data_IF_086082085185
#
_entry.id   IF_086082085185
#
_cell.length_a   1.000
_cell.length_b   1.000
_cell.length_c   1.000
_cell.angle_alpha   90.00
_cell.angle_beta   90.00
_cell.angle_gamma   90.00
#
_symmetry.space_group_name_H-M   'P 1'
#
loop_
_entity.id
_entity.type
_entity.pdbx_description
1 polymer ?
#
# COMPACT_ATOMS: atom_id res chain seq x y z
N UNK A 1 13.78 -21.06 -14.60
CA UNK A 1 13.67 -19.96 -13.45
C UNK A 1 12.86 -18.62 -13.89
N UNK A 2 13.46 -18.15 -14.96
CA UNK A 2 12.75 -16.83 -15.28
C UNK A 2 11.08 -16.94 -15.75
N UNK A 3 11.11 -18.34 -16.60
CA UNK A 3 9.67 -18.51 -17.29
C UNK A 3 8.91 -18.98 -16.36
N UNK A 4 9.23 -19.68 -15.12
CA UNK A 4 8.56 -20.24 -14.41
C UNK A 4 8.16 -19.21 -13.36
N UNK A 5 8.79 -18.11 -12.93
CA UNK A 5 8.71 -17.16 -11.85
C UNK A 5 7.56 -16.26 -12.54
N UNK A 6 7.42 -15.78 -13.96
CA UNK A 6 6.60 -15.11 -14.65
C UNK A 6 5.18 -15.56 -14.62
N UNK A 7 4.88 -17.11 -14.72
CA UNK A 7 4.19 -18.14 -14.62
C UNK A 7 3.14 -18.05 -13.41
N UNK A 8 4.41 -18.12 -12.33
CA UNK A 8 3.83 -17.92 -10.77
C UNK A 8 3.37 -16.46 -10.35
N UNK A 9 3.93 -15.36 -11.31
CA UNK A 9 2.99 -14.04 -10.82
C UNK A 9 1.62 -13.53 -11.84
N UNK A 10 1.91 -14.22 -12.98
CA UNK A 10 0.71 -14.62 -13.45
C UNK A 10 -0.17 -15.26 -12.45
N UNK A 11 -0.28 -16.33 -12.06
CA UNK A 11 -0.99 -17.11 -10.93
C UNK A 11 -1.29 -16.46 -9.81
N UNK A 12 -0.60 -15.40 -9.49
CA UNK A 12 -1.12 -14.47 -8.08
C UNK A 12 -1.82 -13.42 -8.69
N UNK A 13 -1.45 -12.75 -9.69
CA UNK A 13 -2.54 -12.00 -10.06
C UNK A 13 -3.70 -12.44 -10.70
N UNK A 14 -3.94 -13.34 -11.35
CA UNK A 14 -5.21 -14.20 -11.39
C UNK A 14 -5.79 -14.37 -10.12
N UNK A 15 -5.45 -14.94 -9.21
CA UNK A 15 -5.98 -15.13 -7.66
C UNK A 15 -6.79 -13.97 -6.85
N UNK A 16 -7.71 -14.29 -6.51
CA UNK A 16 -8.61 -13.29 -5.75
C UNK A 16 -8.39 -13.54 -4.29
N UNK A 17 -7.86 -14.96 -3.80
CA UNK A 17 -7.53 -15.06 -2.45
C UNK A 17 -6.45 -14.97 -1.86
N UNK A 18 -6.21 -13.41 -1.15
CA UNK A 18 -4.89 -13.05 -0.71
C UNK A 18 -3.88 -14.44 -0.07
N UNK A 19 -4.76 -15.23 0.57
CA UNK A 19 -4.21 -16.28 0.71
C UNK A 19 -3.26 -17.03 -0.35
N UNK A 20 -3.97 -17.76 -1.41
CA UNK A 20 -3.59 -18.28 -2.33
C UNK A 20 -2.69 -17.30 -3.25
N UNK A 21 -2.78 -16.07 -3.05
CA UNK A 21 -1.79 -15.30 -3.84
C UNK A 21 -0.46 -15.58 -2.94
N UNK A 22 -0.09 -15.53 -1.83
CA UNK A 22 0.69 -15.46 -0.85
C UNK A 22 1.41 -16.76 -1.48
N UNK A 23 0.66 -18.10 -1.36
CA UNK A 23 1.45 -19.01 -1.41
C UNK A 23 2.12 -18.75 -2.68
N UNK A 24 2.25 -18.31 -3.86
CA UNK A 24 2.87 -18.11 -5.49
C UNK A 24 3.97 -17.22 -4.88
N UNK A 25 3.78 -16.00 -4.30
CA UNK A 25 4.82 -15.09 -4.33
C UNK A 25 5.90 -15.58 -3.15
N UNK A 26 5.50 -16.63 -2.09
CA UNK A 26 6.37 -17.55 -1.41
C UNK A 26 6.86 -18.61 -2.21
N UNK A 27 6.26 -19.10 -3.10
CA UNK A 27 7.23 -20.13 -4.04
C UNK A 27 8.36 -19.29 -4.59
N UNK A 28 7.62 -17.97 -5.19
CA UNK A 28 8.93 -17.22 -5.81
C UNK A 28 10.43 -16.46 -4.97
N UNK A 29 10.07 -16.54 -3.85
CA UNK A 29 10.99 -15.95 -2.61
C UNK A 29 11.72 -17.41 -2.25
N UNK A 30 11.24 -18.67 -2.29
CA UNK A 30 12.13 -19.88 -2.00
C UNK A 30 12.58 -20.09 -3.00
N UNK A 31 12.21 -20.12 -4.07
CA UNK A 31 13.54 -20.14 -5.34
C UNK A 31 14.17 -19.34 -5.58
N UNK A 32 13.93 -17.99 -5.84
CA UNK A 32 14.67 -16.91 -5.64
C UNK A 32 15.63 -16.84 -4.45
N UNK A 33 15.39 -17.46 -3.08
CA UNK A 33 16.52 -17.24 -2.35
C UNK A 33 17.97 -18.57 -2.23
N UNK A 34 17.65 -18.98 -3.28
CA UNK A 34 18.85 -20.01 -3.53
C UNK A 34 19.91 -19.17 -4.67
N UNK A 35 19.59 -18.23 -5.13
CA UNK A 35 20.33 -17.46 -6.00
C UNK A 35 21.04 -16.42 -5.23
N UNK A 36 20.55 -15.50 -4.15
CA UNK A 36 20.81 -14.44 -3.61
C UNK A 36 20.99 -14.94 -1.59
N UNK A 37 22.13 -14.97 -1.85
CA UNK A 37 22.92 -15.49 0.00
C UNK A 37 22.77 -13.75 0.32
N UNK A 38 23.06 -14.28 2.07
CA UNK A 38 23.47 -13.06 2.49
C UNK A 38 24.46 -11.97 2.17
N UNK A 39 25.69 -12.34 1.79
CA UNK A 39 26.61 -11.68 0.80
C UNK A 39 26.21 -10.58 -0.03
N UNK A 40 25.44 -11.19 -1.10
CA UNK A 40 24.58 -10.45 -1.99
C UNK A 40 24.03 -9.31 -1.47
N UNK A 41 23.24 -9.40 -0.30
CA UNK A 41 22.15 -8.59 -0.26
C UNK A 41 22.64 -7.43 0.86
N UNK A 42 24.10 -7.69 1.46
CA UNK A 42 24.63 -7.06 2.27
C UNK A 42 25.51 -5.77 1.24
N UNK A 43 25.99 -6.55 0.00
CA UNK A 43 26.85 -5.63 -1.30
C UNK A 43 25.91 -4.49 -1.57
N UNK A 44 24.43 -5.03 -1.75
CA UNK A 44 23.50 -4.55 -2.34
C UNK A 44 22.79 -3.65 -1.68
N UNK A 45 22.96 -3.32 -0.07
CA UNK A 45 21.68 -2.64 0.45
C UNK A 45 21.67 -1.21 0.57
N UNK A 46 20.43 -1.00 0.25
CA UNK A 46 19.94 0.35 -0.54
C UNK A 46 19.83 0.57 -1.73
N UNK A 47 19.98 -0.47 -2.78
CA UNK A 47 20.54 -0.22 -3.98
C UNK A 47 19.68 -1.67 -4.96
N UNK A 48 19.32 -2.39 -4.06
CA UNK A 48 18.73 -4.06 -4.48
C UNK A 48 17.99 -3.85 -5.61
N UNK A 49 16.99 -2.88 -6.18
CA UNK A 49 16.47 -2.80 -6.91
C UNK A 49 17.04 -2.24 -8.53
N UNK A 50 18.36 -1.64 -7.94
CA UNK A 50 19.92 -1.48 -9.36
C UNK A 50 19.91 -3.02 -10.16
N UNK A 51 19.53 -4.00 -9.53
CA UNK A 51 20.26 -5.37 -9.63
C UNK A 51 18.89 -6.05 -10.44
N UNK A 52 18.76 -5.83 -11.91
CA UNK A 52 17.71 -6.26 -12.49
C UNK A 52 17.55 -7.60 -12.17
N UNK A 53 18.16 -8.51 -12.02
CA UNK A 53 18.08 -10.32 -11.90
C UNK A 53 17.56 -10.12 -9.86
N UNK A 54 17.39 -9.36 -9.16
CA UNK A 54 16.94 -9.23 -8.04
C UNK A 54 15.67 -9.00 -8.34
N UNK A 55 15.53 -8.03 -9.00
CA UNK A 55 13.66 -6.89 -9.11
C UNK A 55 12.95 -8.73 -8.99
N UNK A 56 12.62 -9.41 -9.52
CA UNK A 56 11.40 -10.34 -9.31
C UNK A 56 11.61 -10.68 -8.22
N UNK A 57 12.60 -11.03 -7.18
CA UNK A 57 12.30 -11.60 -5.68
C UNK A 57 11.85 -10.39 -5.12
N UNK A 58 12.37 -8.92 -5.08
CA UNK A 58 12.09 -7.73 -4.60
C UNK A 58 10.79 -7.74 -4.94
N UNK A 59 9.79 -7.62 -5.85
CA UNK A 59 8.57 -7.42 -6.85
C UNK A 59 7.84 -8.71 -5.74
N UNK A 60 8.62 -9.81 -5.72
CA UNK A 60 7.15 -11.18 -4.91
C UNK A 60 7.32 -10.66 -3.36
N UNK A 61 8.25 -10.13 -2.90
CA UNK A 61 8.62 -9.75 -1.23
C UNK A 61 7.67 -8.57 -1.28
N UNK A 62 7.63 -7.82 -1.50
CA UNK A 62 6.16 -6.81 -2.00
C UNK A 62 5.13 -7.22 -1.67
N UNK A 63 4.85 -8.05 -2.97
CA UNK A 63 3.64 -8.92 -3.05
C UNK A 63 3.12 -9.52 -1.79
N UNK A 64 4.02 -10.16 -1.18
CA UNK A 64 4.02 -11.04 -0.20
C UNK A 64 3.52 -9.97 1.32
N UNK A 65 4.14 -8.72 1.28
CA UNK A 65 3.71 -7.86 2.16
C UNK A 65 2.43 -7.45 1.77
N UNK A 66 2.01 -7.35 0.73
CA UNK A 66 0.38 -6.51 0.62
C UNK A 66 -0.62 -8.07 0.55
N UNK A 67 -0.64 -8.93 0.32
CA UNK A 67 -1.16 -10.21 1.04
C UNK A 67 -0.95 -10.60 2.15
N UNK A 68 -0.26 -10.11 3.49
CA UNK A 68 -0.25 -10.26 4.59
C UNK A 68 -1.07 -8.79 5.37
N UNK A 69 -0.52 -7.97 4.75
CA UNK A 69 -1.45 -6.45 5.27
C UNK A 69 -3.22 -6.93 4.87
N UNK A 70 -3.51 -7.51 3.66
CA UNK A 70 -4.75 -8.05 3.42
C UNK A 70 -5.48 -8.93 4.50
N UNK A 71 -4.53 -10.20 5.15
CA UNK A 71 -4.70 -10.69 6.16
C UNK A 71 -5.13 -10.62 7.40
N UNK A 72 -4.54 -9.20 7.66
CA UNK A 72 -4.42 -8.88 8.81
C UNK A 72 -3.38 -9.19 9.51
N UNK A 73 -2.00 -9.87 8.97
CA UNK A 73 -0.92 -10.04 9.49
C UNK A 73 -0.14 -8.98 9.80
N UNK A 74 -0.11 -7.85 10.39
CA UNK A 74 -0.11 -6.43 10.31
C UNK A 74 1.68 -6.23 10.52
N UNK A 75 1.86 -6.80 12.17
CA UNK A 75 3.16 -6.84 12.00
C UNK A 75 4.18 -7.82 10.90
N UNK A 76 3.75 -8.58 10.58
CA UNK A 76 4.70 -9.28 9.02
C UNK A 76 4.86 -8.60 8.54
N UNK A 77 3.69 -7.92 7.96
CA UNK A 77 3.68 -6.69 6.88
C UNK A 77 4.53 -5.75 7.17
N UNK A 78 4.20 -5.22 8.19
CA UNK A 78 5.32 -3.89 8.71
C UNK A 78 6.88 -4.65 8.07
N UNK A 79 7.38 -5.47 9.32
CA UNK A 79 8.43 -5.56 8.99
C UNK A 79 9.20 -6.42 7.83
N UNK A 80 8.08 -7.00 6.44
CA UNK A 80 8.82 -7.13 5.50
C UNK A 80 8.73 -5.50 4.45
N UNK A 81 8.28 -4.49 4.86
CA UNK A 81 7.63 -3.67 4.04
C UNK A 81 8.98 -2.76 4.48
N UNK A 82 9.59 -2.14 5.73
CA UNK A 82 10.58 -1.90 6.06
C UNK A 82 12.22 -2.60 5.74
N UNK A 83 11.95 -3.58 5.84
CA UNK A 83 13.24 -4.60 5.05
C UNK A 83 13.61 -4.01 3.27
N UNK A 84 12.19 -3.96 2.85
CA UNK A 84 11.71 -3.75 1.48
C UNK A 84 12.84 -2.19 1.11
N UNK A 85 12.36 -1.36 2.38
CA UNK A 85 12.57 0.08 2.21
C UNK A 85 14.20 0.02 2.53
N UNK A 86 14.33 -0.63 3.72
CA UNK A 86 16.23 -0.48 3.69
C UNK A 86 17.07 -1.27 2.10
N UNK A 87 16.04 -2.32 1.78
CA UNK A 87 16.91 -3.23 0.87
C UNK A 87 17.40 -1.67 -0.46
N UNK A 88 16.16 -0.88 -0.74
CA UNK A 88 15.56 -0.25 -2.10
C UNK A 88 15.50 1.10 -1.06
N UNK A 89 16.18 2.19 -0.99
CA UNK A 89 16.67 3.40 -0.49
C UNK A 89 15.49 4.34 -0.85
N UNK A 90 15.59 4.31 -2.75
CA UNK A 90 14.51 5.12 -3.28
C UNK A 90 12.86 4.67 -3.45
N UNK A 91 12.80 3.56 -2.58
CA UNK A 91 11.31 2.98 -2.54
C UNK A 91 10.76 2.57 -3.31
N UNK A 92 11.44 1.83 -5.25
CA UNK A 92 10.93 1.65 -6.15
C UNK A 92 9.97 0.40 -6.04
N UNK A 93 9.42 -0.21 -4.98
CA UNK A 93 8.37 -1.06 -4.97
C UNK A 93 7.20 -0.35 -4.47
N UNK A 94 7.68 1.46 -4.29
CA UNK A 94 6.44 2.10 -3.43
C UNK A 94 5.80 1.51 -1.99
N UNK A 95 6.52 0.79 -1.30
CA UNK A 95 6.03 0.31 -0.32
C UNK A 95 5.95 1.17 0.68
N UNK A 96 6.17 2.63 0.37
CA UNK A 96 5.86 3.78 1.41
C UNK A 96 3.96 4.06 1.36
N UNK A 97 3.50 3.33 0.20
CA UNK A 97 1.91 3.67 0.02
C UNK A 97 1.15 2.39 1.47
N UNK A 98 1.00 1.25 0.91
CA UNK A 98 1.09 0.42 1.69
C UNK A 98 0.75 0.35 3.16
N UNK A 99 2.39 0.61 3.67
CA UNK A 99 3.13 0.84 5.04
C UNK A 99 2.32 2.18 5.63
N UNK A 100 2.09 3.28 4.96
CA UNK A 100 1.48 4.37 5.55
C UNK A 100 -0.05 4.23 5.79
N UNK A 101 -0.86 2.93 5.17
CA UNK A 101 -1.78 2.65 5.43
C UNK A 101 -2.11 1.90 6.68
N UNK A 102 -0.71 0.76 7.01
CA UNK A 102 -0.93 -0.21 8.23
C UNK A 102 -0.57 0.64 9.29
N UNK A 103 0.53 1.70 8.97
CA UNK A 103 0.57 2.60 10.30
C UNK A 103 -0.46 3.39 10.54
N UNK A 104 -1.29 4.05 9.63
CA UNK A 104 -2.83 4.21 9.96
C UNK A 104 -4.02 3.39 10.82
N UNK A 105 -4.16 2.33 10.35
CA UNK A 105 -4.82 0.69 10.50
C UNK A 105 -4.54 0.55 12.22
N UNK A 106 -3.26 1.09 12.64
CA UNK A 106 -2.17 0.52 13.68
C UNK A 106 -2.63 1.57 14.43
N UNK A 107 -2.68 2.70 14.35
CA UNK A 107 -2.53 4.12 14.98
C UNK A 107 -1.49 4.94 15.34
N UNK A 108 -0.55 4.13 14.46
CA UNK A 108 1.26 4.46 14.40
C UNK A 108 1.36 5.44 14.07
N UNK A 109 0.73 6.87 15.27
CA UNK A 109 0.62 8.12 14.37
C UNK A 109 2.11 8.92 14.16
N UNK A 110 3.12 8.47 14.69
CA UNK A 110 4.37 8.84 15.14
C UNK A 110 5.36 8.28 13.83
N UNK A 111 5.13 7.07 13.40
CA UNK A 111 5.90 6.48 12.60
C UNK A 111 5.01 6.87 11.17
N UNK A 112 3.82 7.10 11.42
CA UNK A 112 3.34 7.63 10.03
C UNK A 112 3.56 9.02 9.72
N UNK A 113 3.79 10.21 10.32
CA UNK A 113 4.15 11.63 10.75
C UNK A 113 5.81 11.15 9.81
N UNK A 114 6.56 10.41 10.62
CA UNK A 114 8.15 10.22 10.00
C UNK A 114 8.27 9.70 8.77
N UNK A 115 7.12 8.70 8.13
CA UNK A 115 6.98 8.27 6.85
C UNK A 115 6.03 9.58 5.87
N UNK A 116 5.17 10.20 6.54
CA UNK A 116 4.89 11.17 5.47
C UNK A 116 6.64 12.65 5.06
N UNK A 117 6.74 12.43 5.98
CA UNK A 117 8.03 13.91 6.06
C UNK A 117 9.49 12.97 5.28
N UNK A 118 9.47 12.23 5.47
CA UNK A 118 10.77 11.15 4.54
C UNK A 118 9.85 11.07 3.31
N UNK A 119 8.75 10.87 2.69
CA UNK A 119 8.28 10.54 1.21
C UNK A 119 7.18 12.19 1.29
N UNK A 120 7.35 12.86 1.10
CA UNK A 120 7.01 14.55 1.17
C UNK A 120 6.45 14.34 -0.68
N UNK A 121 5.22 13.36 -0.81
CA UNK A 121 4.50 13.71 -2.34
C UNK A 121 3.33 13.86 -2.29
N UNK A 122 2.69 13.86 -3.50
CA UNK A 122 1.36 14.56 -3.62
C UNK A 122 0.65 13.00 -3.79
N UNK A 123 0.68 11.81 -3.23
CA UNK A 123 0.25 10.40 -3.65
C UNK A 123 -1.09 10.12 -3.14
N UNK A 124 -1.88 9.92 -3.55
CA UNK A 124 -3.31 9.13 -3.17
C UNK A 124 -3.44 8.38 -1.56
N UNK A 125 -1.62 7.33 -1.04
CA UNK A 125 -2.09 6.75 -0.14
C UNK A 125 -1.33 7.73 1.35
N UNK A 126 -0.77 8.95 0.49
CA UNK A 126 0.12 9.50 1.78
C UNK A 126 -0.76 11.03 2.24
N UNK A 127 -1.72 11.16 1.52
CA UNK A 127 -2.99 12.45 1.58
C UNK A 127 -4.12 11.80 2.42
N UNK A 128 -4.76 10.76 1.98
CA UNK A 128 -5.62 10.32 2.64
C UNK A 128 -5.24 9.81 4.33
N UNK A 129 -4.32 8.96 4.07
CA UNK A 129 -3.61 9.18 5.77
C UNK A 129 -3.30 9.84 6.82
N UNK A 130 -2.46 11.19 5.36
CA UNK A 130 -2.41 11.62 6.43
C UNK A 130 -3.57 12.71 6.91
N UNK A 131 -4.89 12.39 6.15
CA UNK A 131 -6.52 13.32 6.28
C UNK A 131 -6.95 12.50 7.68
N UNK A 132 -6.65 10.91 7.31
CA UNK A 132 -6.84 10.39 8.27
C UNK A 132 -6.70 10.40 10.15
N UNK A 133 -4.85 10.84 10.07
CA UNK A 133 -4.15 11.13 10.89
C UNK A 133 -4.89 12.32 11.61
N UNK A 134 -4.80 13.48 10.66
CA UNK A 134 -5.39 14.89 11.40
C UNK A 134 -6.69 14.52 12.17
N UNK A 135 -7.62 13.79 11.50
CA UNK A 135 -9.03 13.56 12.00
C UNK A 135 -9.08 12.48 13.18
N UNK A 136 -8.25 11.61 13.68
CA UNK A 136 -8.00 11.35 14.59
C UNK A 136 -7.28 11.87 15.87
N UNK A 137 -6.06 12.54 15.33
CA UNK A 137 -5.09 13.42 16.53
C UNK A 137 -5.84 14.76 16.83
N UNK A 138 -6.61 15.60 15.80
CA UNK A 138 -6.80 16.57 15.82
C UNK A 138 -8.40 16.96 15.78
N UNK A 139 -9.11 16.33 15.02
CA UNK A 139 -10.24 16.04 14.96
C UNK A 139 -10.43 17.01 13.67
N UNK A 140 -11.95 17.03 13.26
CA UNK A 140 -12.54 17.60 11.99
C UNK A 140 -12.54 18.51 11.52
N UNK A 141 -12.35 19.68 12.36
CA UNK A 141 -11.42 20.93 11.58
C UNK A 141 -10.26 21.43 11.27
N UNK A 142 -9.25 20.48 12.03
CA UNK A 142 -8.08 20.36 11.45
C UNK A 142 -7.67 19.02 9.98
N UNK A 143 -8.57 18.25 10.12
CA UNK A 143 -8.08 17.10 9.20
C UNK A 143 -8.91 17.66 7.59
N UNK A 144 -10.25 19.33 7.60
CA UNK A 144 -10.48 19.48 6.63
C UNK A 144 -9.33 19.45 5.25
N UNK A 145 -8.46 21.03 5.60
CA UNK A 145 -7.75 21.41 4.77
C UNK A 145 -6.88 19.91 3.97
N UNK A 146 -6.56 18.88 5.21
CA UNK A 146 -5.67 17.70 4.78
C UNK A 146 -6.87 16.76 3.56
N UNK A 147 -7.87 16.79 3.94
CA UNK A 147 -9.26 15.95 3.37
C UNK A 147 -9.50 16.87 1.73
N UNK A 148 -9.47 17.54 1.98
CA UNK A 148 -9.74 18.43 0.43
C UNK A 148 -7.99 18.47 -0.53
N UNK A 149 -7.15 18.64 -0.24
CA UNK A 149 -5.94 18.04 -0.63
C UNK A 149 -5.79 17.08 -1.34
N UNK A 150 -6.48 15.76 -0.71
CA UNK A 150 -6.69 13.98 -1.13
C UNK A 150 -7.39 14.13 -1.82
N UNK A 151 -8.71 14.95 -1.63
CA UNK A 151 -9.77 14.50 -2.66
C UNK A 151 -9.10 15.67 -4.24
N UNK A 152 -8.63 16.29 -3.80
CA UNK A 152 -7.59 16.80 -4.92
C UNK A 152 -6.70 16.08 -6.12
N UNK A 153 -6.41 14.90 -5.56
CA UNK A 153 -5.12 14.22 -6.25
C UNK A 153 -6.18 13.27 -6.42
N UNK A 154 -7.09 12.41 -5.63
CA UNK A 154 -7.93 11.65 -6.46
C UNK A 154 -9.75 11.87 -5.72
N UNK A 155 -9.86 11.70 -6.41
CA UNK A 155 -11.42 12.53 -5.98
C UNK A 155 -12.49 11.45 -6.11
N UNK A 156 -12.49 10.23 -6.47
CA UNK A 156 -13.12 8.85 -6.53
C UNK A 156 -12.72 8.32 -5.22
N UNK A 157 -11.95 8.69 -4.47
CA UNK A 157 -11.75 7.50 -3.24
C UNK A 157 -12.57 7.64 -2.29
N UNK A 158 -13.24 8.73 -1.85
CA UNK A 158 -14.18 9.19 -1.02
C UNK A 158 -15.79 7.74 -1.42
N UNK A 159 -15.99 8.24 -2.53
CA UNK A 159 -17.19 7.20 -3.16
C UNK A 159 -16.94 5.89 -3.15
N UNK A 160 -15.75 5.56 -3.38
CA UNK A 160 -15.57 4.08 -3.19
C UNK A 160 -14.77 3.55 -1.81
N UNK A 161 -14.53 4.60 -0.73
CA UNK A 161 -14.55 3.76 0.99
C UNK A 161 -15.70 3.53 1.47
N UNK A 162 -16.86 4.54 0.65
CA UNK A 162 -18.21 4.60 1.06
C UNK A 162 -18.78 3.48 0.85
N UNK A 163 -18.57 2.60 -0.38
CA UNK A 163 -19.32 1.33 -0.82
C UNK A 163 -19.94 1.85 -2.00
N UNK A 164 -19.97 3.15 -2.41
CA UNK A 164 -21.16 3.65 -3.49
C UNK A 164 -21.05 3.33 -5.07
N UNK A 165 -19.64 3.45 -4.96
CA UNK A 165 -18.81 1.91 -6.34
C UNK A 165 -18.67 1.27 -6.03
N UNK A 166 -18.95 0.35 -6.49
CA UNK A 166 -18.49 -1.13 -6.79
C UNK A 166 -16.79 -1.31 -7.38
N UNK A 167 -16.14 -1.93 -6.51
CA UNK A 167 -14.95 -2.57 -7.06
C UNK A 167 -14.74 -3.36 -7.87
N UNK A 168 -13.87 -3.28 -8.34
CA UNK A 168 -13.60 -3.94 -10.02
C UNK A 168 -13.21 -5.42 -9.36
N UNK A 169 -14.19 -6.06 -10.48
CA UNK A 169 -13.51 -7.70 -10.03
C UNK A 169 -12.61 -8.20 -9.86
N UNK A 170 -11.43 -7.67 -10.69
CA UNK A 170 -9.79 -8.13 -10.56
C UNK A 170 -9.25 -6.67 -10.15
N UNK A 171 -8.11 -6.98 -9.27
CA UNK A 171 -7.76 -5.52 -8.71
C UNK A 171 -6.93 -5.41 -10.35
N UNK A 172 -6.81 -4.05 -10.22
CA UNK A 172 -5.55 -2.95 -11.46
C UNK A 172 -4.36 -3.65 -11.05
N UNK A 173 -3.80 -3.99 -12.66
CA UNK A 173 -2.72 -4.38 -12.47
C UNK A 173 -2.05 -3.69 -12.32
N UNK A 174 -2.10 -1.95 -12.77
CA UNK A 174 -1.93 -0.70 -13.44
C UNK A 174 -2.89 0.15 -13.48
N UNK A 175 -2.14 1.74 -12.63
CA UNK A 175 -3.23 2.37 -12.41
C UNK A 175 -2.59 3.67 -12.69
N UNK A 176 -3.40 5.31 -13.08
CA UNK A 176 -2.56 6.46 -13.13
C UNK A 176 -3.17 7.14 -12.20
N UNK A 177 -2.48 7.98 -11.72
CA UNK A 177 -2.76 9.11 -10.60
C UNK A 177 -4.27 9.64 -11.08
N UNK A 178 -4.68 10.06 -10.01
CA UNK A 178 -6.31 10.10 -10.00
C UNK A 178 -7.32 9.24 -10.60
N UNK A 179 -6.79 8.01 -11.04
CA UNK A 179 -7.72 7.34 -11.67
C UNK A 179 -9.02 6.35 -10.28
N UNK A 180 -9.94 5.93 -11.12
CA UNK A 180 -10.85 5.09 -10.30
C UNK A 180 -10.22 3.40 -10.01
N UNK A 181 -8.87 3.25 -10.68
CA UNK A 181 -8.31 2.02 -10.25
C UNK A 181 -7.28 2.64 -9.04
N UNK A 182 -6.67 3.24 -9.07
CA UNK A 182 -5.78 4.18 -7.79
C UNK A 182 -7.00 3.74 -6.21
N UNK A 183 -8.05 4.82 -6.93
CA UNK A 183 -9.29 4.45 -5.74
C UNK A 183 -9.36 3.39 -5.43
N UNK A 184 -9.78 2.22 -6.05
CA UNK A 184 -10.13 0.78 -5.56
C UNK A 184 -8.78 0.60 -5.36
N UNK A 185 -7.59 0.35 -5.54
CA UNK A 185 -6.68 -0.28 -4.90
C UNK A 185 -6.22 0.30 -3.54
N UNK A 186 -6.74 1.74 -3.42
CA UNK A 186 -6.59 2.65 -1.88
C UNK A 186 -7.67 2.01 -0.86
N UNK A 187 -8.46 1.71 -1.76
CA UNK A 187 -10.14 1.76 -0.32
C UNK A 187 -9.48 -0.30 -0.60
N UNK A 188 -9.14 -0.93 -1.84
CA UNK A 188 -8.41 -2.40 -0.97
C UNK A 188 -8.08 -2.46 0.01
N UNK A 189 -6.90 -1.81 0.36
CA UNK A 189 -6.04 -1.51 1.74
C UNK A 189 -6.63 -1.05 1.93
N UNK A 190 -7.09 0.45 2.35
CA UNK A 190 -7.09 1.24 3.39
C UNK A 190 -8.57 1.24 4.04
N UNK A 191 -9.33 0.46 3.37
CA UNK A 191 -10.67 0.64 4.21
C UNK A 191 -10.72 0.07 5.69
N UNK A 192 -10.36 -0.26 5.97
CA UNK A 192 -10.14 -1.28 7.41
C UNK A 192 -9.37 0.01 8.11
N UNK A 193 -8.15 1.14 7.84
CA UNK A 193 -8.07 1.63 8.82
C UNK A 193 -8.88 2.60 9.05
N UNK A 194 -9.86 2.99 8.19
CA UNK A 194 -11.13 4.52 8.51
C UNK A 194 -12.05 3.56 8.94
N UNK A 195 -12.72 2.51 8.76
CA UNK A 195 -13.34 1.77 9.85
C UNK A 195 -12.82 1.65 11.20
N UNK A 196 -11.82 1.47 11.52
CA UNK A 196 -11.34 1.21 12.71
C UNK A 196 -11.04 2.81 13.47
N UNK A 197 -11.00 3.80 12.88
CA UNK A 197 -11.06 4.91 13.11
C UNK A 197 -12.24 5.38 13.19
N UNK A 198 -13.44 4.81 12.61
CA UNK A 198 -15.15 5.55 12.77
C UNK A 198 -14.89 6.56 11.71
N UNK A 199 -14.00 6.80 11.01
CA UNK A 199 -13.44 7.71 10.08
C UNK A 199 -14.77 7.93 9.13
N UNK A 200 -15.62 6.85 8.64
CA UNK A 200 -16.40 6.75 7.29
C UNK A 200 -17.64 7.78 7.33
N UNK A 201 -17.80 7.77 8.86
CA UNK A 201 -18.76 8.73 8.83
C UNK A 201 -18.70 10.59 8.60
N UNK A 202 -17.50 11.10 9.14
CA UNK A 202 -16.89 11.78 8.92
C UNK A 202 -17.08 12.32 7.52
N UNK A 203 -15.76 11.31 6.36
CA UNK A 203 -15.51 11.23 5.24
C UNK A 203 -17.02 11.68 4.41
N UNK A 204 -17.98 11.04 4.71
CA UNK A 204 -19.60 11.01 4.23
C UNK A 204 -19.82 12.68 4.63
N UNK A 205 -20.16 13.35 5.17
CA UNK A 205 -20.29 14.72 5.72
C UNK A 205 -19.80 15.04 5.29
N UNK A 206 -18.47 15.10 4.61
CA UNK A 206 -17.37 15.79 4.42
C UNK A 206 -17.29 16.18 2.83
N UNK A 207 -17.54 14.73 2.25
CA UNK A 207 -17.71 14.69 0.53
C UNK A 207 -19.11 14.95 -0.10
N UNK A 208 -20.34 15.38 1.10
CA UNK A 208 -21.41 15.47 0.34
C UNK A 208 -21.41 17.27 0.49
N UNK A 209 -20.42 17.73 1.15
CA UNK A 209 -20.17 19.33 1.23
C UNK A 209 -19.14 19.73 0.20
N UNK A 210 -18.73 19.46 -0.58
CA UNK A 210 -18.09 19.70 -1.58
C UNK A 210 -18.45 19.44 -2.79
N UNK A 211 -19.62 19.05 -3.37
CA UNK A 211 -20.27 18.42 -4.23
C UNK A 211 -21.46 19.74 -4.34
N UNK A 212 -22.11 20.51 -3.32
CA UNK A 212 -22.56 21.69 -3.36
C UNK A 212 -22.34 22.77 -3.64
#
# INVERSE_FOLDING_TARGET
>A
QTRQWQQWFELAAESRDPLARLGWFERIIADANLLFDEAFWQAHAGHGWQVPEARPLIAARAGRADCLLRLGQLGQARDEYLALLALCRADEPACRHPLSTLYAWQGEWDALQQLLVRFDEASCWLLYNKALMSFVCEGEAAARPHLAAAIGVNPHVPATLLGQRRLPKQEPRRWQGGSRDEAALYALQSREAWLTHNALIWLRKSAGKQAS
#
